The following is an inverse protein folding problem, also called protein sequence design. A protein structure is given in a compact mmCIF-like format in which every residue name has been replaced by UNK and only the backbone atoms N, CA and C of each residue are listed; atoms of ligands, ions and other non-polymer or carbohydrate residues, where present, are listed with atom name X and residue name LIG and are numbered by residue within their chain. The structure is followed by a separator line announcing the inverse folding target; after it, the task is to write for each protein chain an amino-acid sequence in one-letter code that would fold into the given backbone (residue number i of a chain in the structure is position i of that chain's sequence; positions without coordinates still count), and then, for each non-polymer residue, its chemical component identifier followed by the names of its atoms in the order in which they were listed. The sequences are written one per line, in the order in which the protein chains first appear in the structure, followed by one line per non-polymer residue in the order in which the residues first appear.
data_IF_940867017627
#
_entry.id   IF_940867017627
#
_cell.length_a   1.000
_cell.length_b   1.000
_cell.length_c   1.000
_cell.angle_alpha   90.00
_cell.angle_beta   90.00
_cell.angle_gamma   90.00
#
_symmetry.space_group_name_H-M   'P 1'
#
loop_
_entity.id
_entity.type
_entity.pdbx_description
1 polymer ?
#
# COMPACT_ATOMS: atom_id res chain seq x y z
N UNK A 1 -13.81 -47.68 49.13
CA UNK A 1 -14.20 -45.91 49.39
C UNK A 1 -12.76 -45.75 49.90
N UNK A 2 -11.88 -44.82 48.95
CA UNK A 2 -12.73 -43.97 48.13
C UNK A 2 -11.86 -44.13 46.72
N UNK A 3 -12.59 -43.37 46.22
CA UNK A 3 -11.90 -43.67 44.73
C UNK A 3 -11.04 -41.99 44.53
N UNK A 4 -10.60 -42.54 43.22
CA UNK A 4 -9.90 -41.24 42.76
C UNK A 4 -10.84 -39.80 42.61
N UNK A 5 -10.93 -38.94 42.43
CA UNK A 5 -11.67 -37.71 42.31
C UNK A 5 -10.83 -37.99 40.03
N UNK A 6 -11.88 -38.31 39.57
CA UNK A 6 -11.70 -37.92 38.14
C UNK A 6 -11.90 -36.59 38.23
N UNK A 7 -10.85 -35.39 37.59
CA UNK A 7 -11.08 -34.35 37.18
C UNK A 7 -11.85 -34.63 36.13
N UNK A 8 -12.99 -34.09 35.91
CA UNK A 8 -13.29 -33.66 34.46
C UNK A 8 -12.21 -32.83 33.41
N UNK A 9 -12.28 -33.13 31.79
CA UNK A 9 -11.72 -31.52 31.20
C UNK A 9 -11.90 -30.60 31.88
N UNK A 10 -11.59 -30.07 32.07
CA UNK A 10 -11.85 -28.17 32.40
C UNK A 10 -12.35 -27.65 30.93
N UNK A 11 -13.73 -27.15 30.64
CA UNK A 11 -14.04 -26.90 29.56
C UNK A 11 -12.97 -25.98 29.13
N UNK A 12 -12.91 -25.95 27.53
CA UNK A 12 -11.99 -25.38 27.25
C UNK A 12 -12.51 -23.42 27.49
N UNK A 13 -11.67 -22.85 27.91
CA UNK A 13 -12.32 -21.56 27.80
C UNK A 13 -12.22 -21.15 26.44
N UNK A 14 -13.37 -20.67 25.93
CA UNK A 14 -13.10 -20.18 24.52
C UNK A 14 -12.86 -18.72 24.20
N UNK A 15 -11.99 -17.94 23.69
CA UNK A 15 -11.40 -17.12 23.60
C UNK A 15 -11.78 -16.43 22.43
N UNK A 16 -12.95 -15.35 22.57
CA UNK A 16 -13.08 -14.39 20.84
C UNK A 16 -12.22 -13.21 20.99
N UNK A 17 -10.66 -13.33 19.98
CA UNK A 17 -9.85 -12.11 19.60
C UNK A 17 -10.96 -11.66 18.27
N UNK A 18 -11.14 -10.24 18.36
CA UNK A 18 -11.12 -8.90 17.10
C UNK A 18 -9.98 -8.61 16.69
N UNK A 19 -9.61 -8.96 15.32
CA UNK A 19 -8.62 -8.39 14.72
C UNK A 19 -8.93 -7.71 13.47
N UNK A 20 -9.08 -6.36 13.13
CA UNK A 20 -9.45 -5.65 12.14
C UNK A 20 -10.76 -6.19 11.45
N UNK A 21 -11.58 -6.06 12.26
CA UNK A 21 -13.33 -6.42 12.22
C UNK A 21 -13.88 -8.01 12.43
N UNK A 22 -12.26 -8.95 11.94
CA UNK A 22 -12.58 -10.79 12.18
C UNK A 22 -12.67 -11.10 13.58
N UNK A 23 -13.73 -11.74 13.87
CA UNK A 23 -14.02 -12.69 15.01
C UNK A 23 -13.12 -14.16 15.02
N UNK A 24 -12.15 -14.14 15.71
CA UNK A 24 -11.55 -15.78 15.89
C UNK A 24 -11.75 -16.58 16.84
N UNK A 25 -12.31 -17.23 17.20
CA UNK A 25 -12.51 -18.54 17.99
C UNK A 25 -11.12 -19.46 18.41
N UNK A 26 -10.72 -19.16 19.72
CA UNK A 26 -9.72 -19.83 20.32
C UNK A 26 -10.04 -20.84 21.16
N UNK A 27 -9.32 -21.68 21.19
CA UNK A 27 -9.08 -22.88 22.05
C UNK A 27 -7.74 -22.36 22.53
N UNK A 28 -7.22 -21.83 23.45
CA UNK A 28 -6.21 -20.89 24.32
C UNK A 28 -5.01 -21.83 24.24
N UNK A 29 -3.89 -21.24 23.40
CA UNK A 29 -2.45 -21.67 23.70
C UNK A 29 -1.92 -22.21 24.84
N UNK A 30 -2.43 -21.27 25.69
CA UNK A 30 -1.60 -21.99 27.26
C UNK A 30 -1.85 -22.76 28.16
N UNK A 31 -3.22 -23.69 27.25
CA UNK A 31 -3.06 -25.19 27.33
C UNK A 31 -1.84 -26.30 26.61
N UNK A 32 -1.34 -25.57 25.73
CA UNK A 32 -0.56 -26.51 24.55
C UNK A 32 0.96 -26.24 25.27
N UNK A 33 1.39 -25.61 26.58
CA UNK A 33 3.25 -25.71 27.15
C UNK A 33 3.78 -25.29 26.29
N UNK A 34 5.06 -25.14 26.60
CA UNK A 34 6.27 -25.75 25.41
C UNK A 34 5.97 -25.69 23.94
N UNK A 35 6.03 -25.17 23.32
CA UNK A 35 5.72 -25.00 21.90
C UNK A 35 4.09 -24.80 21.41
N UNK A 36 3.52 -24.52 21.89
CA UNK A 36 1.88 -24.47 21.27
C UNK A 36 2.01 -23.25 20.85
N UNK A 37 2.89 -22.51 20.68
CA UNK A 37 2.97 -21.13 19.39
C UNK A 37 3.54 -21.95 17.90
N UNK A 38 4.25 -22.77 17.74
CA UNK A 38 4.44 -23.78 16.35
C UNK A 38 3.71 -24.63 15.81
N UNK A 39 2.60 -25.47 17.17
CA UNK A 39 1.68 -25.91 16.96
C UNK A 39 0.87 -25.27 15.76
N UNK A 40 0.16 -24.51 16.75
CA UNK A 40 -0.56 -23.43 16.22
C UNK A 40 -0.40 -23.01 15.15
N UNK A 41 1.25 -22.19 14.52
CA UNK A 41 1.72 -21.91 13.36
C UNK A 41 1.33 -23.08 12.38
N UNK A 42 1.54 -24.14 12.39
CA UNK A 42 1.40 -25.70 11.69
C UNK A 42 0.04 -26.06 11.27
N UNK A 43 -0.87 -26.01 12.53
CA UNK A 43 -1.91 -26.31 12.83
C UNK A 43 -3.17 -25.63 11.69
N UNK A 44 -2.87 -24.63 12.39
CA UNK A 44 -4.13 -23.46 11.68
C UNK A 44 -3.18 -22.28 11.12
N UNK A 45 -2.28 -22.24 10.80
CA UNK A 45 -1.63 -21.13 10.09
C UNK A 45 -1.53 -20.09 10.65
N UNK A 46 -1.48 -19.99 12.29
CA UNK A 46 -1.53 -18.64 12.19
C UNK A 46 -0.23 -18.29 12.70
N UNK A 47 0.21 -16.34 12.70
CA UNK A 47 1.33 -15.67 12.85
C UNK A 47 1.84 -15.97 14.59
N UNK A 48 2.86 -16.90 14.60
CA UNK A 48 3.42 -16.43 16.39
C UNK A 48 3.44 -15.23 16.66
N UNK A 49 3.92 -14.02 15.94
CA UNK A 49 3.87 -12.46 16.55
C UNK A 49 2.31 -12.21 16.74
N UNK A 50 0.84 -12.82 15.69
CA UNK A 50 -0.34 -12.26 16.49
C UNK A 50 -0.32 -13.13 18.01
N UNK A 51 -0.13 -14.53 17.95
CA UNK A 51 -0.17 -15.45 18.79
C UNK A 51 0.01 -14.64 19.95
N UNK A 52 1.71 -14.46 20.14
CA UNK A 52 2.22 -12.81 20.70
C UNK A 52 1.37 -12.34 21.45
N UNK A 53 1.30 -11.32 20.72
CA UNK A 53 0.18 -9.88 20.78
C UNK A 53 -0.97 -10.55 21.81
N UNK A 54 -1.91 -11.66 21.35
CA UNK A 54 -3.16 -12.02 21.61
C UNK A 54 -2.81 -12.28 22.48
N UNK A 55 -1.61 -13.04 23.56
CA UNK A 55 -1.88 -13.80 24.63
C UNK A 55 -1.24 -12.45 25.92
N UNK A 56 -0.29 -11.44 25.61
CA UNK A 56 0.08 -10.47 26.20
C UNK A 56 -1.16 -9.18 26.45
N UNK A 57 -2.14 -8.82 25.31
CA UNK A 57 -3.55 -8.33 25.50
C UNK A 57 -4.19 -8.93 26.76
N UNK A 58 -4.41 -10.62 26.47
CA UNK A 58 -5.07 -11.35 27.51
C UNK A 58 -4.54 -11.14 29.05
N UNK A 59 -3.22 -11.30 29.15
CA UNK A 59 -2.45 -10.92 30.38
C UNK A 59 -2.79 -9.50 31.14
N UNK A 60 -2.57 -8.45 30.27
CA UNK A 60 -2.92 -7.48 30.40
C UNK A 60 -3.92 -6.93 30.71
N UNK A 61 -5.07 -7.40 30.07
CA UNK A 61 -6.31 -7.10 29.98
C UNK A 61 -6.58 -5.44 28.83
N UNK A 62 -5.70 -5.31 28.04
CA UNK A 62 -5.32 -4.08 26.93
C UNK A 62 -5.37 -4.59 25.83
N UNK A 63 -6.61 -4.10 25.30
CA UNK A 63 -6.50 -4.12 23.68
C UNK A 63 -5.26 -3.44 23.16
N UNK A 64 -4.44 -3.90 22.16
CA UNK A 64 -2.97 -3.26 21.25
C UNK A 64 -3.91 -2.63 20.09
N UNK A 65 -3.75 -1.94 20.29
CA UNK A 65 -4.40 -1.75 19.00
C UNK A 65 -3.51 -0.84 17.88
N UNK A 66 -2.80 -1.32 16.40
CA UNK A 66 -1.95 -1.03 15.45
C UNK A 66 -2.17 0.26 14.91
N UNK A 67 -1.26 1.02 15.29
CA UNK A 67 -0.86 2.49 14.59
C UNK A 67 -0.55 2.11 12.87
N UNK A 68 -1.20 1.24 12.03
CA UNK A 68 -0.96 1.27 11.02
C UNK A 68 -1.12 2.69 9.99
N UNK A 69 -2.09 3.50 10.52
CA UNK A 69 -1.87 4.60 10.07
C UNK A 69 -0.59 6.08 9.98
N UNK A 70 -0.10 5.51 11.65
CA UNK A 70 1.03 6.22 11.78
C UNK A 70 2.43 5.43 11.18
N UNK A 71 2.17 4.05 10.33
CA UNK A 71 3.93 3.74 10.02
C UNK A 71 3.79 4.45 8.45
N UNK A 72 5.15 4.29 7.89
CA UNK A 72 5.81 4.64 6.42
C UNK A 72 5.66 6.42 6.01
N UNK A 73 6.26 6.63 5.20
CA UNK A 73 6.27 7.94 4.45
C UNK A 73 4.76 8.67 3.93
N UNK A 74 4.58 9.82 4.58
CA UNK A 74 3.23 10.56 3.52
C UNK A 74 3.20 10.50 2.54
N UNK A 75 2.06 10.70 2.13
CA UNK A 75 2.01 10.89 0.27
C UNK A 75 2.38 12.37 0.07
N UNK A 76 2.89 12.79 -1.39
CA UNK A 76 3.83 13.43 -1.38
C UNK A 76 2.57 14.65 -1.75
N UNK A 77 1.09 14.30 -1.77
CA UNK A 77 -0.36 15.01 -1.57
C UNK A 77 -0.47 15.61 -0.01
N UNK A 78 0.03 14.82 0.65
CA UNK A 78 -0.03 15.59 1.94
C UNK A 78 0.87 16.30 2.84
N UNK A 79 1.99 16.70 1.79
CA UNK A 79 2.94 17.58 1.86
C UNK A 79 2.58 18.54 1.01
N UNK A 80 2.00 18.53 0.08
CA UNK A 80 1.17 19.44 -1.12
C UNK A 80 0.31 19.39 -1.50
N UNK A 81 -0.71 19.77 -1.22
CA UNK A 81 -2.59 19.35 -0.83
C UNK A 81 -2.96 20.00 -2.75
N UNK A 82 -2.12 21.07 -3.08
CA UNK A 82 -2.47 21.39 -4.44
C UNK A 82 -1.43 20.84 -5.53
N UNK A 83 -0.83 19.87 -5.11
CA UNK A 83 0.38 19.65 -6.30
C UNK A 83 -0.28 18.74 -7.91
N UNK A 84 -2.04 17.85 -7.12
CA UNK A 84 -1.83 17.25 -8.40
C UNK A 84 -2.40 17.94 -9.32
N UNK A 85 -3.29 19.23 -8.42
CA UNK A 85 -4.00 20.12 -9.57
C UNK A 85 -2.98 21.07 -10.26
N UNK A 86 -2.06 21.66 -9.86
CA UNK A 86 -0.80 22.02 -10.43
C UNK A 86 -0.25 20.88 -11.45
N UNK A 87 0.06 19.86 -11.48
CA UNK A 87 0.74 18.42 -12.34
C UNK A 87 -0.40 18.72 -13.46
N UNK A 88 -1.71 18.93 -12.92
CA UNK A 88 -2.47 18.57 -13.98
C UNK A 88 -2.98 19.79 -15.18
N UNK A 89 -2.77 21.10 -14.45
CA UNK A 89 -2.75 22.25 -14.92
C UNK A 89 -1.82 22.49 -15.97
N UNK A 90 -0.09 22.09 -15.70
CA UNK A 90 0.51 22.23 -16.77
C UNK A 90 0.80 21.16 -17.82
N UNK A 91 -0.11 20.03 -17.86
CA UNK A 91 0.40 18.30 -18.22
C UNK A 91 -0.84 18.55 -19.25
N UNK A 92 -2.63 19.32 -18.99
CA UNK A 92 -3.48 19.27 -19.28
C UNK A 92 -3.66 20.07 -20.81
N UNK A 93 -2.70 21.23 -20.98
CA UNK A 93 -2.78 21.40 -22.47
C UNK A 93 -1.97 21.15 -23.25
N UNK A 94 -1.18 19.95 -23.02
CA UNK A 94 0.14 19.82 -23.33
C UNK A 94 -0.48 17.95 -23.69
N UNK A 95 -1.40 17.81 -22.83
CA UNK A 95 -2.18 16.22 -23.24
C UNK A 95 -2.86 15.87 -24.63
N UNK A 96 -2.28 14.95 -25.26
CA UNK A 96 -3.13 14.25 -26.83
C UNK A 96 -3.56 13.35 -26.09
N UNK A 97 -4.90 12.93 -26.72
CA UNK A 97 -6.02 11.46 -26.65
C UNK A 97 -4.94 10.74 -27.63
N UNK A 98 -5.10 9.04 -27.47
CA UNK A 98 -4.31 8.21 -28.65
C UNK A 98 -5.17 8.56 -29.91
N UNK A 99 -4.16 8.80 -30.94
CA UNK A 99 -4.43 9.11 -32.19
C UNK A 99 -5.20 8.30 -32.89
N UNK A 100 -5.27 6.49 -32.21
CA UNK A 100 -6.06 5.44 -32.93
C UNK A 100 -7.32 5.63 -32.33
N UNK A 101 -7.44 6.44 -31.63
CA UNK A 101 -8.78 6.19 -30.75
C UNK A 101 -9.66 4.97 -30.45
N UNK A 102 -8.58 3.53 -30.20
CA UNK A 102 -8.71 2.76 -29.43
C UNK A 102 -9.01 2.46 -28.22
N UNK A 103 -8.03 4.13 -27.58
CA UNK A 103 -7.91 3.95 -26.23
C UNK A 103 -8.11 4.87 -25.27
N UNK A 104 -8.70 4.92 -24.62
CA UNK A 104 -8.67 6.57 -23.35
C UNK A 104 -7.19 7.03 -23.27
N UNK A 105 -5.80 7.01 -23.75
CA UNK A 105 -4.79 6.73 -23.28
C UNK A 105 -4.42 7.99 -23.33
N UNK A 106 -4.55 9.12 -22.32
CA UNK A 106 -3.84 10.41 -22.27
C UNK A 106 -1.86 10.27 -22.50
N UNK A 107 -1.63 10.94 -23.64
CA UNK A 107 -0.18 11.31 -23.82
C UNK A 107 0.35 12.38 -23.67
N UNK A 108 1.14 12.44 -23.05
CA UNK A 108 2.03 13.87 -22.68
C UNK A 108 3.27 14.27 -23.50
N UNK A 109 3.45 14.96 -24.00
CA UNK A 109 5.24 15.67 -24.62
C UNK A 109 6.06 16.01 -23.67
N UNK A 110 5.89 16.66 -22.36
CA UNK A 110 6.05 16.88 -21.28
C UNK A 110 6.73 15.23 -20.46
N UNK A 111 7.73 15.23 -20.13
CA UNK A 111 8.97 14.61 -19.04
C UNK A 111 8.35 14.57 -17.55
N UNK A 112 8.71 13.99 -16.71
CA UNK A 112 8.23 14.25 -15.16
C UNK A 112 9.56 15.28 -14.86
N UNK A 113 10.97 15.27 -15.17
CA UNK A 113 11.21 16.31 -15.10
C UNK A 113 11.65 17.27 -15.67
N UNK A 114 10.73 17.98 -16.49
CA UNK A 114 10.17 19.13 -17.25
C UNK A 114 8.89 19.53 -16.60
N UNK A 115 8.44 18.69 -16.29
CA UNK A 115 6.57 19.11 -15.30
C UNK A 115 7.51 19.58 -13.84
N UNK A 116 8.43 18.87 -13.49
CA UNK A 116 9.49 19.19 -11.96
C UNK A 116 9.91 21.14 -12.28
N UNK A 117 10.60 21.02 -13.32
CA UNK A 117 10.84 22.51 -13.52
C UNK A 117 9.76 23.28 -13.73
N UNK A 118 8.63 23.32 -14.47
CA UNK A 118 7.85 23.86 -14.95
C UNK A 118 6.73 24.49 -13.14
N UNK A 119 6.60 23.22 -12.19
CA UNK A 119 6.30 23.11 -10.86
C UNK A 119 6.92 24.45 -10.20
N UNK A 120 8.51 24.23 -10.48
CA UNK A 120 9.31 25.49 -9.62
C UNK A 120 9.09 26.57 -10.18
N UNK A 121 9.27 26.40 -11.26
CA UNK A 121 8.63 28.29 -12.29
C UNK A 121 8.02 29.25 -12.05
N UNK A 122 6.31 28.17 -12.83
CA UNK A 122 5.20 28.65 -12.13
C UNK A 122 4.86 28.88 -11.02
N UNK A 123 4.98 27.60 -10.13
CA UNK A 123 3.85 27.74 -8.47
C UNK A 123 5.22 27.54 -7.91
N UNK A 124 6.14 28.26 -8.19
CA UNK A 124 7.07 28.43 -6.76
C UNK A 124 7.70 27.47 -5.53
N UNK A 125 7.46 25.97 -6.19
CA UNK A 125 7.67 25.09 -5.55
C UNK A 125 9.45 25.34 -5.14
N UNK A 126 10.09 25.22 -3.84
CA UNK A 126 11.39 25.14 -3.64
C UNK A 126 11.69 23.62 -4.22
N UNK A 127 12.77 23.41 -4.99
CA UNK A 127 13.62 22.49 -5.46
C UNK A 127 14.24 21.27 -4.48
N UNK A 128 14.72 22.02 -2.81
CA UNK A 128 14.48 21.12 -2.08
C UNK A 128 13.52 20.28 -0.99
N UNK A 129 12.54 21.23 -1.28
CA UNK A 129 11.17 20.57 -0.18
C UNK A 129 10.11 19.54 -1.89
N UNK A 130 10.48 19.72 -2.97
CA UNK A 130 9.81 19.08 -4.14
C UNK A 130 10.29 18.07 -4.27
N UNK A 131 9.73 16.69 -4.16
CA UNK A 131 10.13 15.14 -4.43
C UNK A 131 10.62 15.01 -6.28
N UNK A 132 11.29 13.86 -5.96
CA UNK A 132 12.20 13.64 -7.12
C UNK A 132 11.04 13.58 -8.38
N UNK A 133 11.85 13.82 -9.73
CA UNK A 133 11.34 13.69 -10.97
C UNK A 133 10.52 11.79 -10.78
N UNK A 134 10.94 11.24 -10.29
CA UNK A 134 10.70 9.95 -10.24
C UNK A 134 9.02 9.68 -9.48
N UNK A 135 9.00 10.23 -8.42
CA UNK A 135 7.50 10.58 -7.81
C UNK A 135 6.66 11.28 -8.49
N UNK A 136 6.70 12.24 -9.31
CA UNK A 136 6.00 13.47 -9.89
C UNK A 136 5.81 12.47 -11.49
N UNK A 137 6.81 11.54 -11.80
CA UNK A 137 6.04 10.41 -13.02
C UNK A 137 5.27 9.36 -12.56
N UNK A 138 5.36 9.17 -10.81
CA UNK A 138 4.31 8.31 -10.42
C UNK A 138 2.65 8.72 -10.11
N UNK A 139 3.04 10.71 -10.28
CA UNK A 139 1.90 10.90 -9.66
C UNK A 139 1.07 11.34 -11.29
N UNK A 140 1.88 11.53 -12.10
CA UNK A 140 1.27 11.40 -13.51
C UNK A 140 1.04 10.49 -14.14
N UNK A 141 1.32 9.19 -13.92
CA UNK A 141 0.50 7.96 -13.65
C UNK A 141 -0.31 7.06 -13.33
N UNK A 142 -0.80 8.12 -12.12
CA UNK A 142 -1.67 7.68 -11.32
C UNK A 142 -2.69 8.75 -11.61
N UNK A 143 -2.82 9.24 -12.24
CA UNK A 143 -3.57 10.87 -12.82
C UNK A 143 -3.88 9.68 -14.01
N UNK A 144 -2.88 9.28 -14.89
CA UNK A 144 -3.39 8.30 -16.19
C UNK A 144 -2.65 8.63 -17.22
N UNK A 145 -1.73 9.90 -16.99
CA UNK A 145 -0.81 10.22 -18.04
C UNK A 145 0.04 9.68 -18.06
N UNK A 146 0.27 9.10 -19.63
CA UNK A 146 1.58 8.63 -19.76
C UNK A 146 2.97 9.26 -21.32
N UNK A 147 3.72 9.02 -20.72
CA UNK A 147 5.05 9.93 -21.80
C UNK A 147 4.49 9.46 -22.98
N UNK A 148 4.37 10.28 -23.90
CA UNK A 148 4.16 9.61 -25.51
C UNK A 148 6.10 9.19 -26.19
N UNK A 149 6.34 8.46 -26.53
CA UNK A 149 7.59 8.01 -27.62
C UNK A 149 7.84 8.96 -28.81
N UNK A 150 8.20 9.68 -28.52
CA UNK A 150 8.74 10.14 -29.98
C UNK A 150 9.30 9.05 -31.29
N UNK A 151 8.10 9.46 -32.09
CA UNK A 151 8.25 8.60 -33.54
C UNK A 151 9.38 9.04 -34.33
N UNK A 152 10.33 8.06 -34.19
CA UNK A 152 11.63 8.34 -35.18
C UNK A 152 11.38 8.61 -36.60
N UNK A 153 11.57 9.23 -37.42
CA UNK A 153 11.55 9.56 -39.01
C UNK A 153 11.48 7.70 -39.25
N UNK A 154 10.67 7.18 -39.98
CA UNK A 154 11.13 6.55 -40.84
C UNK A 154 11.45 6.93 -42.61
N UNK A 155 12.70 6.06 -42.65
CA UNK A 155 13.22 6.23 -43.96
C UNK A 155 12.09 5.86 -45.47
N UNK A 156 11.99 6.87 -45.87
CA UNK A 156 11.42 6.19 -47.65
C UNK A 156 12.12 5.10 -48.11
N UNK A 157 11.37 4.09 -48.53
CA UNK A 157 11.78 3.83 -49.57
C UNK A 157 12.11 3.40 -50.66
N UNK A 158 13.31 3.90 -51.67
CA UNK A 158 13.24 4.20 -52.90
C UNK A 158 12.47 3.03 -53.57
N UNK A 159 11.50 3.41 -54.31
CA UNK A 159 10.83 2.91 -55.63
C UNK A 159 11.92 2.40 -56.62
N UNK A 160 12.82 1.56 -57.43
CA UNK A 160 12.67 1.31 -58.37
C UNK A 160 11.16 1.02 -59.15
N UNK A 161 11.29 2.43 -60.30
CA UNK A 161 10.70 2.45 -61.39
C UNK A 161 10.83 1.03 -62.45
#
# INVERSE_FOLDING_TARGET
MKGLPSAAPSSPLKMIIIIDGIVYFLEVPQGLGLGGQRLAESELGWNRDTIRKGIRELESGITCVDNMSGKGRYKAEEHFPNLLEDIKNIVDSQSQIDPSFKSQRLYTRFSAAEVRKQLIEKYGYSDESLHTSETIRVKLNDLGYKLRRVKKVQPQKNSTN
#
